data_IF_202387221442
#
_entry.id   IF_202387221442
#
_cell.length_a   1.000
_cell.length_b   1.000
_cell.length_c   1.000
_cell.angle_alpha   90.00
_cell.angle_beta   90.00
_cell.angle_gamma   90.00
#
_symmetry.space_group_name_H-M   'P 1'
#
loop_
_entity.id
_entity.type
_entity.pdbx_description
1 polymer ?
#
# COMPACT_ATOMS: atom_id res chain seq x y z
N UNK A 1 11.09 -77.25 -24.69
CA UNK A 1 11.15 -77.13 -23.16
C UNK A 1 11.29 -75.15 -23.53
N UNK A 2 10.69 -74.27 -22.51
CA UNK A 2 11.30 -73.45 -22.18
C UNK A 2 12.01 -72.37 -22.22
N UNK A 3 11.57 -70.97 -23.08
CA UNK A 3 11.61 -70.07 -22.08
C UNK A 3 11.25 -68.62 -22.61
N UNK A 4 10.18 -67.85 -21.71
CA UNK A 4 10.07 -66.63 -22.31
C UNK A 4 10.83 -65.64 -21.61
N UNK A 5 10.50 -64.36 -22.59
CA UNK A 5 11.36 -63.18 -21.94
C UNK A 5 10.42 -62.34 -22.03
N UNK A 6 10.29 -61.14 -21.22
CA UNK A 6 9.43 -60.04 -21.17
C UNK A 6 10.28 -59.34 -21.29
N UNK A 7 9.52 -57.83 -22.31
CA UNK A 7 10.03 -56.13 -22.17
C UNK A 7 9.97 -56.21 -21.30
N UNK A 8 11.15 -55.02 -20.68
CA UNK A 8 10.67 -54.27 -19.24
C UNK A 8 10.15 -53.11 -20.08
N UNK A 9 9.60 -52.34 -19.47
CA UNK A 9 8.93 -50.58 -18.88
C UNK A 9 9.59 -49.59 -19.42
N UNK A 10 8.69 -49.33 -20.67
CA UNK A 10 8.95 -47.93 -20.56
C UNK A 10 8.54 -46.97 -19.19
N UNK A 11 9.10 -46.54 -18.40
CA UNK A 11 9.03 -45.65 -17.51
C UNK A 11 10.40 -45.02 -16.92
N UNK A 12 10.97 -44.29 -18.19
CA UNK A 12 12.57 -43.70 -17.66
C UNK A 12 12.30 -42.16 -18.22
N UNK A 13 11.05 -41.71 -18.48
CA UNK A 13 10.61 -40.38 -18.51
C UNK A 13 10.10 -39.37 -17.19
N UNK A 14 9.37 -40.23 -16.41
CA UNK A 14 8.36 -39.24 -15.45
C UNK A 14 9.08 -38.25 -13.94
N UNK A 15 10.31 -38.11 -14.34
CA UNK A 15 10.96 -37.85 -12.89
C UNK A 15 11.76 -35.92 -13.08
N UNK A 16 11.62 -35.88 -14.58
CA UNK A 16 12.43 -34.04 -14.66
C UNK A 16 11.50 -32.94 -15.11
N UNK A 17 9.92 -33.65 -14.56
CA UNK A 17 9.40 -32.25 -14.71
C UNK A 17 9.18 -31.81 -13.22
N UNK A 18 9.07 -32.30 -12.11
CA UNK A 18 9.46 -31.34 -10.82
C UNK A 18 9.77 -30.38 -10.00
N UNK A 19 11.16 -29.75 -11.27
CA UNK A 19 11.95 -28.63 -11.06
C UNK A 19 11.58 -27.49 -11.52
N UNK A 20 11.13 -27.02 -12.83
CA UNK A 20 10.62 -25.92 -13.08
C UNK A 20 9.58 -25.00 -12.42
N UNK A 21 8.67 -25.35 -11.46
CA UNK A 21 8.15 -23.97 -10.86
C UNK A 21 8.24 -23.40 -9.74
N UNK A 22 9.71 -22.99 -9.48
CA UNK A 22 10.32 -21.70 -8.77
C UNK A 22 10.42 -20.39 -9.62
N UNK A 23 10.12 -19.92 -10.73
CA UNK A 23 10.77 -18.83 -11.49
C UNK A 23 10.30 -17.73 -11.85
N UNK A 24 8.83 -17.24 -11.00
CA UNK A 24 8.52 -16.20 -11.18
C UNK A 24 7.67 -16.20 -10.15
N UNK A 25 8.31 -15.62 -8.74
CA UNK A 25 6.71 -15.36 -8.02
C UNK A 25 7.22 -13.81 -8.00
N UNK A 26 6.19 -12.74 -8.25
CA UNK A 26 6.18 -11.75 -8.68
C UNK A 26 6.61 -11.13 -7.49
N UNK A 27 7.89 -10.25 -7.73
CA UNK A 27 8.01 -9.29 -6.06
C UNK A 27 6.83 -8.27 -5.80
N UNK A 28 6.33 -8.63 -4.38
CA UNK A 28 5.51 -7.66 -3.71
C UNK A 28 6.41 -6.38 -3.49
N UNK A 29 6.03 -5.63 -4.34
CA UNK A 29 6.29 -4.19 -4.08
C UNK A 29 5.36 -3.45 -3.19
N UNK A 30 5.78 -3.64 -1.80
CA UNK A 30 4.52 -2.83 -0.59
C UNK A 30 5.00 -1.21 -0.73
N UNK A 31 3.56 -0.70 -1.03
CA UNK A 31 3.84 1.13 -0.70
C UNK A 31 4.52 1.14 0.82
N UNK A 32 5.70 1.99 1.15
CA UNK A 32 6.32 1.98 1.85
C UNK A 32 6.17 3.40 2.59
N UNK A 33 5.16 3.22 3.76
CA UNK A 33 4.78 4.96 4.22
C UNK A 33 5.75 5.28 5.53
N UNK A 34 6.73 6.62 5.68
CA UNK A 34 7.37 7.08 6.80
C UNK A 34 6.49 7.56 8.32
N UNK A 35 7.27 8.45 9.07
CA UNK A 35 6.48 8.90 9.93
C UNK A 35 5.37 9.94 9.12
N UNK A 36 4.18 10.47 9.84
CA UNK A 36 4.01 11.80 10.12
C UNK A 36 4.58 12.43 10.59
N UNK A 37 4.23 14.02 9.87
CA UNK A 37 4.84 14.93 10.57
C UNK A 37 3.99 16.19 10.54
N UNK A 38 3.68 16.49 11.82
CA UNK A 38 2.72 17.56 11.77
C UNK A 38 3.29 18.79 11.53
N UNK A 39 3.07 20.08 10.57
CA UNK A 39 3.46 21.15 10.26
C UNK A 39 2.55 22.73 10.79
N UNK A 40 1.71 22.07 11.69
CA UNK A 40 0.00 23.17 11.77
C UNK A 40 0.45 23.14 13.23
N UNK A 41 -0.14 24.16 13.92
CA UNK A 41 -0.28 24.63 15.36
C UNK A 41 -2.00 24.35 15.24
N UNK A 42 -2.28 24.31 16.77
CA UNK A 42 -3.63 24.55 17.51
C UNK A 42 -4.15 25.64 16.47
N UNK A 43 -5.79 26.08 16.76
CA UNK A 43 -6.00 27.27 15.30
C UNK A 43 -5.95 27.14 14.06
N UNK A 44 -4.84 26.11 13.18
CA UNK A 44 -4.68 25.92 12.08
C UNK A 44 -5.41 25.55 11.29
N UNK A 45 -5.42 25.50 10.25
CA UNK A 45 -5.76 24.38 9.31
C UNK A 45 -4.75 23.64 9.14
N UNK A 46 -4.91 22.02 8.68
CA UNK A 46 -4.39 20.75 9.03
C UNK A 46 -3.47 21.30 8.21
N UNK A 47 -1.66 20.80 8.50
CA UNK A 47 -1.21 20.72 7.48
C UNK A 47 -0.06 19.38 8.10
N UNK A 48 -0.09 18.57 7.55
CA UNK A 48 0.79 17.20 7.60
C UNK A 48 1.68 16.66 6.30
N UNK A 49 2.78 15.81 6.73
CA UNK A 49 3.24 15.46 5.12
C UNK A 49 3.85 13.92 5.97
N UNK A 50 3.40 12.62 4.84
CA UNK A 50 4.05 11.44 5.08
C UNK A 50 5.15 11.29 3.87
N UNK A 51 6.36 11.09 4.57
CA UNK A 51 7.54 10.88 3.34
C UNK A 51 6.82 9.26 2.86
N UNK A 52 7.30 8.98 1.47
CA UNK A 52 6.49 8.00 0.75
C UNK A 52 8.52 7.37 0.77
N UNK A 53 8.86 5.91 1.64
CA UNK A 53 9.67 5.36 1.50
C UNK A 53 9.96 4.21 0.20
N UNK A 54 8.92 3.44 -0.13
CA UNK A 54 8.96 2.49 -1.34
C UNK A 54 7.63 2.50 -1.83
N UNK A 55 7.67 3.10 -3.45
CA UNK A 55 6.98 3.17 -4.59
C UNK A 55 7.49 3.08 -6.22
N UNK A 56 7.01 2.74 -6.43
CA UNK A 56 7.60 2.44 -8.16
C UNK A 56 6.53 3.33 -8.90
N UNK A 57 7.07 3.92 -9.95
CA UNK A 57 6.52 4.93 -10.67
C UNK A 57 5.50 4.26 -11.39
N UNK A 58 4.91 3.16 -11.89
CA UNK A 58 3.83 2.67 -12.08
C UNK A 58 2.83 2.79 -10.56
N UNK A 59 2.90 2.22 -9.59
CA UNK A 59 2.26 2.77 -8.51
C UNK A 59 1.91 4.16 -8.56
N UNK A 60 2.87 4.97 -8.64
CA UNK A 60 2.26 6.12 -8.18
C UNK A 60 1.69 7.24 -9.06
N UNK A 61 1.47 6.41 -10.87
CA UNK A 61 0.64 7.05 -11.24
C UNK A 61 -0.86 6.36 -11.08
N UNK A 62 -1.23 5.41 -10.43
CA UNK A 62 -2.73 5.07 -10.17
C UNK A 62 -2.27 5.53 -8.53
N UNK A 63 -2.15 5.66 -7.58
CA UNK A 63 -2.14 5.66 -6.61
C UNK A 63 -3.00 6.10 -6.43
N UNK A 64 -4.43 6.05 -5.59
CA UNK A 64 -5.37 6.31 -5.27
C UNK A 64 -5.27 6.81 -3.54
N UNK A 65 -5.42 7.90 -3.22
CA UNK A 65 -5.85 8.47 -1.27
C UNK A 65 -6.27 9.28 -1.10
N UNK A 66 -6.94 8.79 0.10
CA UNK A 66 -8.24 9.51 0.39
C UNK A 66 -8.08 9.28 2.22
N UNK A 67 -8.60 10.48 2.63
CA UNK A 67 -9.13 10.45 4.21
C UNK A 67 -9.98 8.59 3.93
N UNK A 68 -10.03 8.01 4.85
CA UNK A 68 -10.90 7.31 5.30
C UNK A 68 -12.41 7.31 5.67
N UNK A 69 -13.75 6.75 4.92
CA UNK A 69 -14.94 7.19 5.11
C UNK A 69 -15.43 7.11 6.84
N UNK A 70 -15.86 7.55 6.90
CA UNK A 70 -16.73 7.83 8.82
C UNK A 70 -17.17 6.11 9.40
N UNK A 71 -17.71 5.14 8.27
CA UNK A 71 -18.08 4.31 8.29
C UNK A 71 -16.77 3.58 8.62
N UNK A 72 -15.40 3.41 8.21
CA UNK A 72 -14.33 3.03 8.49
C UNK A 72 -13.69 2.93 9.80
N UNK A 73 -13.90 4.54 10.19
CA UNK A 73 -13.92 5.53 11.32
C UNK A 73 -14.09 4.06 12.50
N UNK A 74 -15.56 4.65 12.05
CA UNK A 74 -16.58 3.34 13.16
C UNK A 74 -16.64 1.96 13.29
N UNK A 75 -15.70 1.50 12.12
CA UNK A 75 -15.29 0.02 12.08
C UNK A 75 -13.80 -0.47 12.82
N UNK A 76 -13.32 0.68 12.55
CA UNK A 76 -11.38 0.88 13.63
C UNK A 76 -11.93 1.51 15.16
N UNK A 77 -13.17 1.80 15.45
CA UNK A 77 -13.23 2.10 16.80
C UNK A 77 -13.07 3.43 17.52
N UNK A 78 -12.90 4.31 16.49
CA UNK A 78 -11.57 5.94 16.36
C UNK A 78 -13.12 6.54 15.61
N UNK A 79 -13.03 7.92 16.34
CA UNK A 79 -13.85 8.94 16.73
C UNK A 79 -13.42 9.64 15.12
N UNK A 80 -14.72 9.97 14.05
CA UNK A 80 -14.72 10.80 13.18
C UNK A 80 -14.26 12.59 13.51
N UNK A 81 -13.29 12.72 13.29
CA UNK A 81 -13.23 14.56 13.53
C UNK A 81 -13.65 15.08 12.30
N UNK A 82 -14.59 16.44 12.78
CA UNK A 82 -15.23 17.00 11.39
C UNK A 82 -14.14 18.04 10.85
N UNK A 83 -12.78 18.31 10.98
CA UNK A 83 -11.99 18.71 10.40
C UNK A 83 -11.38 17.78 9.00
N UNK A 84 -12.33 16.47 8.88
CA UNK A 84 -11.38 15.65 8.13
C UNK A 84 -12.24 15.36 6.54
N UNK A 85 -13.67 16.17 7.23
CA UNK A 85 -14.45 16.45 5.71
C UNK A 85 -13.78 17.17 5.08
N UNK A 86 -12.72 18.12 5.17
CA UNK A 86 -12.67 19.06 4.26
C UNK A 86 -11.18 18.41 3.85
N UNK A 87 -10.66 17.65 4.60
CA UNK A 87 -8.98 17.47 4.95
C UNK A 87 -8.71 16.38 3.27
N UNK A 88 -7.69 17.38 2.74
CA UNK A 88 -7.41 16.63 1.11
C UNK A 88 -6.30 15.76 1.31
N UNK A 89 -5.45 15.14 0.84
CA UNK A 89 -4.49 14.25 0.58
C UNK A 89 -3.79 14.30 -0.84
N UNK A 90 -2.82 14.67 -1.02
CA UNK A 90 -2.24 14.98 -2.37
C UNK A 90 -0.74 14.26 -2.29
N UNK A 91 -0.62 13.52 -3.46
CA UNK A 91 1.24 12.77 -3.96
C UNK A 91 1.59 13.75 -4.00
N UNK A 92 2.78 14.43 -3.45
CA UNK A 92 3.85 15.39 -4.16
C UNK A 92 5.38 15.12 -4.38
N UNK A 93 6.12 16.19 -4.82
CA UNK A 93 7.39 15.27 -5.18
C UNK A 93 8.45 16.34 -4.27
N UNK A 94 8.98 16.52 -3.59
CA UNK A 94 10.31 17.54 -3.00
C UNK A 94 11.14 17.91 -3.80
N UNK A 95 11.60 19.15 -3.83
CA UNK A 95 12.44 19.50 -5.10
C UNK A 95 13.87 18.55 -5.05
N UNK A 96 13.89 17.94 -4.07
CA UNK A 96 15.67 16.19 -4.57
C UNK A 96 14.56 14.86 -5.03
N UNK A 97 13.40 15.47 -5.47
CA UNK A 97 12.72 14.27 -6.30
C UNK A 97 11.82 13.00 -5.21
N UNK A 98 12.18 13.13 -3.86
CA UNK A 98 11.59 12.19 -3.15
C UNK A 98 9.98 12.32 -3.19
N UNK A 99 9.66 11.33 -2.87
CA UNK A 99 7.64 11.31 -2.99
C UNK A 99 7.30 11.69 -1.24
N UNK A 100 6.32 12.46 -1.14
CA UNK A 100 5.21 12.47 0.20
C UNK A 100 4.01 12.86 -0.25
N UNK A 101 3.17 12.32 1.03
CA UNK A 101 1.73 12.53 0.91
C UNK A 101 1.68 14.32 1.51
N UNK A 102 1.05 14.96 1.10
CA UNK A 102 0.82 16.13 1.85
C UNK A 102 -0.74 15.83 2.05
N UNK A 103 -1.23 15.92 3.36
CA UNK A 103 -2.25 16.56 4.30
C UNK A 103 -2.93 18.06 4.68
N UNK A 104 -3.86 18.54 4.04
CA UNK A 104 -4.37 19.59 4.06
C UNK A 104 -5.84 20.06 4.51
N UNK A 105 -6.20 20.88 5.34
CA UNK A 105 -7.49 21.33 5.54
C UNK A 105 -7.80 22.59 5.74
N UNK A 106 -9.09 23.19 5.31
CA UNK A 106 -9.23 24.92 5.33
C UNK A 106 -9.81 25.53 6.70
N UNK A 107 -10.23 24.54 7.53
CA UNK A 107 -10.87 24.37 8.68
C UNK A 107 -9.85 24.10 10.13
N UNK A 108 -9.83 25.47 10.63
CA UNK A 108 -9.03 24.91 11.90
C UNK A 108 -9.00 23.85 13.09
N UNK A 109 -7.85 23.64 13.25
CA UNK A 109 -7.66 22.28 14.31
C UNK A 109 -8.18 23.40 15.68
N UNK A 110 -9.07 22.64 16.26
CA UNK A 110 -9.47 23.24 17.59
C UNK A 110 -9.04 21.76 18.85
N UNK A 111 -8.64 20.84 18.39
CA UNK A 111 -8.48 19.55 19.33
C UNK A 111 -6.30 19.16 18.90
N UNK A 112 -6.29 19.29 20.64
CA UNK A 112 -4.91 18.84 20.72
C UNK A 112 -3.71 17.61 19.83
N UNK A 113 -5.10 16.63 19.31
CA UNK A 113 -4.76 15.24 18.81
C UNK A 113 -6.01 15.26 17.88
N UNK A 114 -5.74 14.78 16.56
CA UNK A 114 -7.15 14.16 15.50
C UNK A 114 -6.28 12.93 14.97
N UNK A 115 -7.20 11.87 14.91
CA UNK A 115 -6.86 10.40 14.32
C UNK A 115 -7.15 10.62 12.98
N UNK A 116 -5.99 10.05 12.34
CA UNK A 116 -5.79 10.02 10.15
C UNK A 116 -6.11 8.55 10.14
N UNK A 117 -6.93 7.63 9.50
CA UNK A 117 -7.07 6.61 9.06
C UNK A 117 -7.11 7.37 7.39
N UNK A 118 -6.21 6.86 7.03
CA UNK A 118 -5.74 6.45 4.90
C UNK A 118 -6.15 5.54 4.58
N UNK A 119 -6.99 5.58 3.70
CA UNK A 119 -7.25 4.51 2.77
C UNK A 119 -6.00 4.71 0.98
N UNK A 120 -5.39 3.58 1.21
CA UNK A 120 -4.89 3.82 0.03
C UNK A 120 -5.37 3.12 -1.04
N UNK A 121 -5.21 3.33 -2.60
CA UNK A 121 -5.90 1.61 -3.42
C UNK A 121 -4.73 2.52 -4.54
N UNK A 122 -3.90 1.02 -5.28
CA UNK A 122 -3.05 1.02 -6.61
C UNK A 122 -3.35 -0.20 -6.89
N UNK A 123 -2.75 -0.42 -7.80
CA UNK A 123 -2.60 -1.66 -9.00
C UNK A 123 -2.06 -3.33 -8.41
N UNK A 124 -1.19 -3.21 -7.24
CA UNK A 124 -0.98 -4.17 -6.58
C UNK A 124 -1.49 -4.31 -5.15
N UNK A 125 -2.19 -3.30 -4.62
CA UNK A 125 -2.45 -3.26 -3.48
C UNK A 125 -3.75 -2.34 -3.13
N UNK A 126 -3.81 -2.54 -1.47
CA UNK A 126 -5.13 -1.56 -1.35
C UNK A 126 -4.20 -0.82 0.53
#
# INVERSE_FOLDING_TARGET
MKSSSLMPGRFALSRVAAAALCLAMPGAWALGLGPLVVQSKLGEGLRAEIDVSSMSPDEASNLKIRIATPEAYQAAGVDYNAILTGTQVLLQRRPDGRPYLRLSSDRAVQEPFVDVILELNWNTGR
#
